data_IF_717161490453
#
_entry.id   IF_717161490453
#
_cell.length_a   1.000
_cell.length_b   1.000
_cell.length_c   1.000
_cell.angle_alpha   90.00
_cell.angle_beta   90.00
_cell.angle_gamma   90.00
#
_symmetry.space_group_name_H-M   'P 1'
#
loop_
_entity.id
_entity.type
_entity.pdbx_description
1 polymer ?
#
# COMPACT_ATOMS: atom_id res chain seq x y z
N UNK A 1 -7.60 -14.95 12.22
CA UNK A 1 -7.01 -14.12 10.87
C UNK A 1 -6.04 -15.78 9.84
N UNK A 2 -6.26 -15.97 8.71
CA UNK A 2 -5.33 -16.96 7.58
C UNK A 2 -3.99 -16.50 8.00
N UNK A 3 -2.60 -17.48 8.37
CA UNK A 3 -1.32 -16.76 8.58
C UNK A 3 -0.86 -16.39 7.33
N UNK A 4 -1.11 -16.34 6.17
CA UNK A 4 -1.53 -15.15 4.48
C UNK A 4 -1.57 -13.80 5.07
N UNK A 5 -2.84 -13.35 6.16
CA UNK A 5 -2.36 -12.32 6.58
C UNK A 5 -2.06 -11.93 8.02
N UNK A 6 -1.33 -12.27 8.21
CA UNK A 6 -0.07 -12.24 9.59
C UNK A 6 0.63 -10.16 8.95
N UNK A 7 0.84 -9.82 10.24
CA UNK A 7 1.38 -8.55 10.47
C UNK A 7 2.60 -8.37 9.39
N UNK A 8 3.78 -9.52 9.71
CA UNK A 8 4.68 -9.90 9.04
C UNK A 8 4.69 -10.15 7.60
N UNK A 9 3.98 -10.77 7.14
CA UNK A 9 3.16 -11.00 5.46
C UNK A 9 3.06 -9.75 4.97
N UNK A 10 2.57 -9.12 5.71
CA UNK A 10 1.57 -7.54 5.11
C UNK A 10 2.90 -6.46 4.67
N UNK A 11 3.41 -6.73 5.74
CA UNK A 11 5.28 -5.72 6.11
C UNK A 11 6.04 -6.21 4.74
N UNK A 12 5.89 -7.49 4.79
CA UNK A 12 6.90 -8.08 3.78
C UNK A 12 6.27 -7.26 2.11
N UNK A 13 5.01 -7.79 2.04
CA UNK A 13 4.30 -7.40 0.77
C UNK A 13 4.55 -5.59 0.34
N UNK A 14 4.40 -5.17 1.89
CA UNK A 14 5.00 -3.76 1.71
C UNK A 14 6.17 -3.40 0.85
N UNK A 15 6.67 -3.64 1.56
CA UNK A 15 8.01 -4.11 1.18
C UNK A 15 8.48 -4.38 -0.27
N UNK A 16 8.32 -5.30 -0.68
CA UNK A 16 8.19 -5.88 -1.90
C UNK A 16 7.39 -5.18 -3.41
N UNK A 17 6.67 -4.37 -2.58
CA UNK A 17 5.51 -3.42 -3.56
C UNK A 17 6.28 -2.06 -3.65
N UNK A 18 6.84 -1.60 -2.76
CA UNK A 18 7.38 -0.06 -2.71
C UNK A 18 8.97 -0.69 -3.51
N UNK A 19 9.34 -2.09 -3.61
CA UNK A 19 10.78 -2.01 -4.34
C UNK A 19 10.32 -2.02 -6.10
N UNK A 20 9.42 -2.90 -6.05
CA UNK A 20 8.80 -3.28 -7.09
C UNK A 20 8.00 -1.59 -8.28
N UNK A 21 7.55 -0.79 -7.31
CA UNK A 21 7.15 0.98 -7.67
C UNK A 21 8.44 1.45 -7.91
N UNK A 22 9.67 0.90 -7.31
CA UNK A 22 10.68 1.81 -7.34
C UNK A 22 11.34 1.43 -8.68
N UNK A 23 11.16 0.40 -9.56
CA UNK A 23 12.32 0.07 -10.27
C UNK A 23 12.25 1.00 -11.34
N UNK A 24 13.54 0.94 -12.15
CA UNK A 24 13.65 2.02 -13.12
C UNK A 24 14.59 1.54 -14.21
N UNK A 25 14.20 1.58 -15.30
CA UNK A 25 14.38 1.05 -16.65
C UNK A 25 15.15 2.00 -18.10
N UNK A 26 16.72 1.24 -18.20
CA UNK A 26 16.72 2.35 -19.06
C UNK A 26 16.17 2.05 -20.61
N UNK A 27 15.91 2.47 -21.30
CA UNK A 27 15.15 2.29 -23.02
C UNK A 27 16.00 2.71 -23.73
N UNK A 28 16.30 1.19 -24.63
CA UNK A 28 17.58 0.80 -25.31
C UNK A 28 17.39 2.14 -26.57
N UNK A 29 16.17 2.02 -26.85
CA UNK A 29 16.16 3.11 -28.45
C UNK A 29 15.85 4.35 -28.11
N UNK A 30 15.83 4.87 -26.89
CA UNK A 30 15.96 6.72 -26.67
C UNK A 30 16.95 7.12 -25.31
N UNK A 31 17.35 6.28 -24.91
CA UNK A 31 18.58 6.29 -23.58
C UNK A 31 17.57 6.83 -22.82
N UNK A 32 16.45 7.30 -22.20
CA UNK A 32 16.10 7.94 -21.32
C UNK A 32 15.30 6.64 -20.12
N UNK A 33 16.03 7.52 -18.86
CA UNK A 33 15.05 6.14 -17.66
C UNK A 33 13.56 6.16 -17.73
N UNK A 34 13.07 5.21 -17.56
CA UNK A 34 11.52 5.11 -17.53
C UNK A 34 10.92 4.02 -16.55
N UNK A 35 10.56 4.88 -15.53
CA UNK A 35 9.75 4.78 -14.39
C UNK A 35 8.53 4.13 -13.87
N UNK A 36 8.16 3.69 -13.08
CA UNK A 36 6.17 2.71 -13.06
C UNK A 36 5.13 4.18 -13.83
N UNK A 37 5.36 5.26 -13.10
CA UNK A 37 4.58 6.32 -13.41
C UNK A 37 4.51 6.73 -14.51
N UNK A 38 5.86 6.47 -15.52
CA UNK A 38 5.44 6.60 -17.20
C UNK A 38 4.81 6.08 -17.86
N UNK A 39 4.78 4.58 -17.75
CA UNK A 39 4.03 3.47 -17.98
C UNK A 39 2.89 3.13 -17.90
N UNK A 40 2.35 3.85 -16.35
CA UNK A 40 1.17 3.35 -15.38
C UNK A 40 -0.13 3.33 -16.17
N UNK A 41 -1.29 2.87 -15.75
CA UNK A 41 -2.81 3.66 -16.06
C UNK A 41 -2.65 4.44 -14.34
N UNK A 42 -3.45 5.83 -14.40
CA UNK A 42 -4.00 6.49 -13.78
C UNK A 42 -5.19 6.89 -13.90
N UNK A 43 -6.23 6.69 -13.26
CA UNK A 43 -7.58 6.66 -13.48
C UNK A 43 -8.44 7.96 -12.96
N UNK A 44 -7.39 9.21 -12.51
CA UNK A 44 -7.76 10.38 -11.55
C UNK A 44 -6.99 11.09 -12.02
N UNK A 45 -5.43 11.19 -12.32
CA UNK A 45 -4.46 12.21 -12.91
C UNK A 45 -3.98 11.38 -14.35
N UNK A 46 -4.49 11.30 -15.48
CA UNK A 46 -4.06 10.55 -16.34
C UNK A 46 -2.99 11.58 -17.48
N UNK A 47 -2.69 12.64 -17.08
CA UNK A 47 -1.91 13.48 -17.69
C UNK A 47 -0.31 13.25 -17.54
N UNK A 48 -0.52 14.11 -16.20
CA UNK A 48 1.07 14.34 -15.26
C UNK A 48 0.95 13.47 -13.95
N UNK A 49 1.11 12.18 -13.85
CA UNK A 49 0.59 11.13 -12.94
C UNK A 49 1.89 11.44 -12.23
N UNK A 50 1.67 11.67 -11.13
CA UNK A 50 2.41 10.82 -9.72
C UNK A 50 2.85 9.55 -9.72
N UNK A 51 3.74 8.79 -8.87
CA UNK A 51 3.42 7.47 -8.79
C UNK A 51 2.42 6.71 -7.77
N UNK A 52 1.77 7.50 -6.72
CA UNK A 52 0.93 7.91 -6.00
C UNK A 52 -0.95 7.58 -6.73
N UNK A 53 -0.67 7.91 -8.07
CA UNK A 53 -1.87 7.87 -9.04
C UNK A 53 -1.91 7.09 -9.74
N UNK A 54 -0.37 6.10 -9.30
CA UNK A 54 -0.63 4.61 -10.15
C UNK A 54 -1.49 3.57 -9.95
N UNK A 55 -2.52 2.81 -10.64
CA UNK A 55 -3.36 1.59 -10.45
C UNK A 55 -2.45 0.31 -10.09
N UNK A 56 -2.35 0.53 -8.16
CA UNK A 56 -1.85 -0.75 -7.77
C UNK A 56 -3.02 -1.11 -7.21
N UNK A 57 -3.35 -2.09 -7.13
CA UNK A 57 -4.49 -3.17 -6.36
C UNK A 57 -3.69 -4.27 -5.00
N UNK A 58 -4.14 -3.94 -3.73
CA UNK A 58 -2.82 -4.80 -2.98
C UNK A 58 -4.20 -4.81 -1.67
N UNK A 59 -3.72 -5.49 -1.01
CA UNK A 59 -4.46 -5.31 0.86
C UNK A 59 -3.47 -4.15 1.13
N UNK A 60 -2.48 -3.97 1.16
CA UNK A 60 -1.49 -2.77 1.88
C UNK A 60 -2.44 -1.33 1.41
N UNK A 61 -2.89 -1.50 0.39
CA UNK A 61 -4.20 -0.04 -0.37
C UNK A 61 -4.99 0.48 1.07
N UNK A 62 -5.21 -0.26 1.48
CA UNK A 62 -6.41 0.03 2.65
C UNK A 62 -5.63 0.99 4.16
N UNK A 63 -4.48 0.46 3.96
CA UNK A 63 -3.50 1.29 4.60
C UNK A 63 -2.54 2.66 3.98
N UNK A 64 -2.94 2.47 2.71
CA UNK A 64 -2.54 3.62 1.78
C UNK A 64 -0.64 3.21 1.56
N UNK A 65 -0.76 2.25 1.61
CA UNK A 65 0.90 2.01 1.37
C UNK A 65 1.85 2.22 2.27
N UNK A 66 1.23 2.67 3.87
CA UNK A 66 1.85 3.10 4.87
C UNK A 66 2.29 2.08 6.04
N UNK A 67 4.04 1.63 5.90
CA UNK A 67 4.16 1.02 6.86
C UNK A 67 3.82 1.48 8.71
N UNK A 68 3.46 2.50 8.69
CA UNK A 68 3.28 3.47 9.78
C UNK A 68 2.11 3.31 10.54
N UNK A 69 0.87 3.34 8.87
CA UNK A 69 -0.58 3.56 9.53
C UNK A 69 -0.78 1.64 9.53
N UNK A 70 -0.40 1.00 9.17
CA UNK A 70 -0.45 -0.36 9.34
C UNK A 70 0.02 -1.21 10.47
N UNK A 71 0.72 -0.47 11.34
CA UNK A 71 1.90 -0.69 12.68
C UNK A 71 0.95 -0.14 13.69
N UNK A 72 -0.32 0.92 13.03
CA UNK A 72 -0.80 1.95 14.58
C UNK A 72 -1.82 1.25 15.57
N UNK A 73 -1.92 1.18 16.49
CA UNK A 73 -2.84 0.75 17.65
C UNK A 73 -3.91 2.05 18.07
N UNK A 74 -4.61 2.00 18.34
CA UNK A 74 -5.37 2.84 19.03
C UNK A 74 -6.32 2.31 20.39
N UNK A 75 -6.82 3.09 21.71
CA UNK A 75 -7.20 2.57 22.51
C UNK A 75 -8.80 2.90 22.21
N UNK A 76 -9.74 2.10 22.15
CA UNK A 76 -10.76 2.21 22.09
C UNK A 76 -11.93 1.72 23.95
N UNK A 77 -12.75 2.48 23.80
CA UNK A 77 -13.65 2.07 24.98
C UNK A 77 -15.05 2.22 23.84
N UNK A 78 -16.29 0.84 24.47
CA UNK A 78 -17.22 1.04 23.65
C UNK A 78 -18.48 1.21 25.08
N UNK A 79 -18.24 1.84 25.78
CA UNK A 79 -18.92 2.09 27.84
C UNK A 79 -18.95 0.88 28.02
N UNK A 80 -18.60 -0.37 27.96
CA UNK A 80 -18.51 -1.59 28.48
C UNK A 80 -17.40 -2.50 28.83
N UNK A 81 -16.69 -2.10 27.63
CA UNK A 81 -15.00 -2.93 27.47
C UNK A 81 -14.34 -1.45 26.80
N UNK A 82 -13.32 -1.84 27.49
CA UNK A 82 -11.71 -0.89 26.87
C UNK A 82 -10.79 -2.22 26.47
N UNK A 83 -10.21 -1.34 25.07
CA UNK A 83 -9.52 -2.61 24.14
C UNK A 83 -8.50 -1.69 23.18
N UNK A 84 -8.22 -2.77 22.59
CA UNK A 84 -6.82 -1.70 21.66
C UNK A 84 -7.41 -2.13 20.08
N UNK A 85 -7.52 -1.08 19.59
CA UNK A 85 -8.14 -1.30 17.72
C UNK A 85 -6.71 -2.00 17.25
N UNK A 86 -6.66 -2.75 15.91
CA UNK A 86 -5.02 -2.79 15.52
C UNK A 86 -5.72 -2.71 13.91
N UNK A 87 -4.57 -3.24 13.31
CA UNK A 87 -4.94 -2.92 11.64
C UNK A 87 -5.88 -4.55 11.09
N UNK A 88 -6.22 -5.19 12.22
CA UNK A 88 -7.22 -6.75 11.89
C UNK A 88 -8.73 -5.71 12.11
N UNK A 89 -8.83 -4.58 12.88
CA UNK A 89 -10.10 -4.19 12.79
C UNK A 89 -10.37 -3.06 11.52
N UNK A 90 -9.38 -2.36 11.08
CA UNK A 90 -9.69 -1.56 10.12
C UNK A 90 -9.53 -2.69 8.91
N UNK A 91 -8.93 -3.52 8.97
CA UNK A 91 -8.80 -4.50 8.04
C UNK A 91 -10.33 -4.97 7.77
N UNK A 92 -11.43 -5.43 8.70
CA UNK A 92 -12.32 -5.89 8.63
C UNK A 92 -13.07 -4.90 8.14
N UNK A 93 -13.36 -3.84 8.79
CA UNK A 93 -14.49 -2.88 8.19
C UNK A 93 -13.80 -2.07 7.02
N UNK A 94 -13.18 -2.56 6.26
CA UNK A 94 -12.54 -1.76 4.58
C UNK A 94 -12.97 -3.07 3.61
N UNK A 95 -13.01 -4.27 4.05
CA UNK A 95 -13.35 -5.03 2.97
C UNK A 95 -14.82 -5.74 3.15
#
# INVERSE_FOLDING_TARGET
>A
FSGVLSAEVLRALLELQEELAAIKVRAPTSGKEVTLRDVCYAPLNPREPTLDDCCVNSVTQYFQNNGTRLAMTAAQSDGKKTGTADWRDHLIYCV
#
